data_IF_339753268143
#
_entry.id   IF_339753268143
#
_cell.length_a   1.000
_cell.length_b   1.000
_cell.length_c   1.000
_cell.angle_alpha   90.00
_cell.angle_beta   90.00
_cell.angle_gamma   90.00
#
_symmetry.space_group_name_H-M   'P 1'
#
loop_
_entity.id
_entity.type
_entity.pdbx_description
1 polymer ?
#
# COMPACT_ATOMS: atom_id res chain seq x y z
N UNK A 1 14.91 -9.93 33.26
CA UNK A 1 14.38 -8.45 32.40
C UNK A 1 15.13 -8.44 30.49
N UNK A 2 14.27 -8.90 29.71
CA UNK A 2 14.70 -8.56 28.47
C UNK A 2 14.45 -7.19 28.03
N UNK A 3 15.20 -6.21 28.02
CA UNK A 3 14.48 -4.85 27.45
C UNK A 3 14.29 -5.38 25.85
N UNK A 4 12.73 -4.65 25.61
CA UNK A 4 12.07 -5.34 24.52
C UNK A 4 13.27 -4.13 23.59
N UNK A 5 13.63 -4.13 22.44
CA UNK A 5 14.20 -3.10 21.59
C UNK A 5 12.97 -3.16 20.57
N UNK A 6 12.84 -1.51 20.98
CA UNK A 6 11.61 -0.77 20.05
C UNK A 6 12.19 -0.32 18.99
N UNK A 7 12.22 -1.15 17.74
CA UNK A 7 12.12 -0.86 16.52
C UNK A 7 11.20 -0.06 15.97
N UNK A 8 11.54 1.32 16.84
CA UNK A 8 11.03 2.76 15.70
C UNK A 8 11.46 2.12 14.10
N UNK A 9 10.38 1.98 13.53
CA UNK A 9 10.49 2.29 11.94
C UNK A 9 10.81 3.46 11.36
N UNK A 10 12.00 4.33 11.55
CA UNK A 10 12.29 5.69 11.24
C UNK A 10 11.89 5.67 9.78
N UNK A 11 10.74 5.90 9.20
CA UNK A 11 10.34 5.97 7.81
C UNK A 11 11.02 7.44 7.76
N UNK A 12 12.19 7.11 6.71
CA UNK A 12 13.17 8.35 6.30
C UNK A 12 12.25 9.45 5.74
N UNK A 13 12.42 11.01 6.77
CA UNK A 13 11.52 11.71 5.99
C UNK A 13 12.65 12.78 4.42
N UNK A 14 12.26 12.42 3.80
CA UNK A 14 12.50 12.80 2.57
C UNK A 14 13.05 14.39 2.53
N UNK A 15 14.12 14.80 2.09
CA UNK A 15 14.11 15.75 2.61
C UNK A 15 13.37 16.90 1.26
N UNK A 16 12.77 17.60 1.54
CA UNK A 16 11.29 18.30 0.61
C UNK A 16 12.76 20.15 0.09
N UNK A 17 12.92 19.36 -1.03
CA UNK A 17 13.23 20.26 -1.76
C UNK A 17 12.28 21.44 -1.93
N UNK A 18 13.03 22.86 -1.24
CA UNK A 18 11.89 23.93 -1.76
C UNK A 18 11.37 24.06 -2.87
N UNK A 19 10.25 24.08 -3.21
CA UNK A 19 9.73 24.51 -4.37
C UNK A 19 8.79 22.92 -5.29
N UNK A 20 9.29 21.49 -4.70
CA UNK A 20 8.56 20.56 -5.38
C UNK A 20 7.24 20.32 -4.94
N UNK A 21 6.07 19.97 -5.98
CA UNK A 21 4.92 19.92 -5.78
C UNK A 21 4.73 19.07 -4.33
N UNK A 22 3.75 19.19 -3.50
CA UNK A 22 3.41 18.37 -2.25
C UNK A 22 2.51 16.82 -2.79
N UNK A 23 3.39 15.98 -3.23
CA UNK A 23 2.50 14.58 -3.75
C UNK A 23 2.28 13.50 -2.54
N UNK A 24 1.15 13.37 -2.72
CA UNK A 24 0.48 12.53 -1.41
C UNK A 24 -0.57 11.30 -2.16
N UNK A 25 0.30 10.35 -2.80
CA UNK A 25 -0.38 9.67 -3.36
C UNK A 25 -1.41 7.80 -2.72
N UNK A 26 -2.13 8.02 -2.79
CA UNK A 26 -2.56 6.62 -2.25
C UNK A 26 -2.79 5.32 -3.46
N UNK A 27 -2.46 4.63 -2.86
CA UNK A 27 -2.37 3.18 -3.80
C UNK A 27 -3.57 2.32 -3.59
N UNK A 28 -4.13 1.95 -4.24
CA UNK A 28 -5.11 1.00 -3.36
C UNK A 28 -5.81 0.06 -4.53
N UNK A 29 -6.21 -1.25 -4.24
CA UNK A 29 -6.34 -2.33 -5.15
C UNK A 29 -6.54 -3.46 -4.12
N UNK A 30 -7.02 -4.82 -4.45
CA UNK A 30 -6.75 -6.10 -4.54
C UNK A 30 -5.62 -6.72 -3.82
N UNK A 31 -5.71 -6.94 -3.06
CA UNK A 31 -4.18 -8.23 -2.65
C UNK A 31 -3.53 -8.77 -4.09
N UNK A 32 -2.56 -9.10 -4.23
CA UNK A 32 -2.06 -9.46 -5.23
C UNK A 32 -1.82 -8.21 -6.48
N UNK A 33 -2.83 -7.02 -6.70
CA UNK A 33 -2.47 -6.49 -7.72
C UNK A 33 -1.59 -6.26 -8.48
N UNK A 34 -0.57 -5.62 -7.27
CA UNK A 34 0.63 -5.31 -7.98
C UNK A 34 0.93 -3.60 -7.36
N UNK A 35 0.60 -3.46 -6.09
CA UNK A 35 0.38 -2.05 -5.38
C UNK A 35 1.37 -1.59 -4.89
N UNK A 36 2.26 -2.77 -4.18
CA UNK A 36 3.20 -2.41 -3.36
C UNK A 36 4.77 -1.79 -4.18
N UNK A 37 4.90 -3.04 -5.69
CA UNK A 37 5.83 -2.79 -6.89
C UNK A 37 5.26 -1.29 -7.51
N UNK A 38 4.32 -0.74 -7.71
CA UNK A 38 3.25 0.60 -8.09
C UNK A 38 4.04 1.42 -7.35
N UNK A 39 3.83 1.39 -5.69
CA UNK A 39 4.16 1.91 -4.86
C UNK A 39 5.64 2.84 -4.83
N UNK A 40 6.02 1.62 -4.77
CA UNK A 40 7.89 1.72 -4.49
C UNK A 40 8.72 2.53 -5.84
N UNK A 41 7.81 1.66 -7.21
CA UNK A 41 8.16 2.78 -8.17
C UNK A 41 8.30 4.54 -7.87
N UNK A 42 7.04 4.74 -7.63
CA UNK A 42 6.46 5.95 -7.89
C UNK A 42 7.01 6.64 -6.44
N UNK A 43 7.43 6.22 -5.50
CA UNK A 43 8.00 6.51 -4.32
C UNK A 43 9.43 6.97 -4.81
N UNK A 44 10.14 6.34 -5.73
CA UNK A 44 11.34 6.63 -5.99
C UNK A 44 11.75 7.39 -7.22
N UNK A 45 10.66 7.56 -8.20
CA UNK A 45 10.44 8.41 -9.17
C UNK A 45 10.00 9.62 -8.85
N UNK A 46 9.37 10.09 -7.69
CA UNK A 46 8.51 11.29 -7.16
C UNK A 46 9.27 11.63 -6.14
N UNK A 47 10.66 11.21 -5.44
CA UNK A 47 11.41 11.26 -4.31
C UNK A 47 10.50 11.51 -3.32
N UNK A 48 9.65 10.46 -3.29
CA UNK A 48 8.39 10.47 -1.80
C UNK A 48 8.81 9.47 -1.12
N UNK A 49 8.34 9.86 0.13
CA UNK A 49 8.19 8.44 1.56
C UNK A 49 7.89 7.74 0.95
N UNK A 50 8.19 6.01 1.20
CA UNK A 50 7.52 4.83 0.61
C UNK A 50 6.46 4.35 2.28
N UNK A 51 5.54 4.10 2.26
CA UNK A 51 4.72 4.10 3.52
C UNK A 51 3.76 2.54 2.98
N UNK A 52 3.98 1.62 3.42
CA UNK A 52 3.83 0.48 3.54
C UNK A 52 2.40 -0.27 4.37
N UNK A 53 1.40 0.22 4.53
CA UNK A 53 0.40 0.06 5.64
C UNK A 53 0.61 -1.82 6.46
N UNK A 54 0.91 -2.37 5.32
CA UNK A 54 1.29 -3.83 5.62
C UNK A 54 2.44 -4.38 6.36
N UNK A 55 3.76 -3.48 6.17
CA UNK A 55 5.04 -3.46 7.17
C UNK A 55 4.63 -2.79 8.86
N UNK A 56 3.55 -1.95 8.44
CA UNK A 56 3.01 -0.81 10.16
C UNK A 56 2.12 -2.09 10.79
N UNK A 57 1.49 -2.71 9.97
CA UNK A 57 0.40 -3.78 10.77
C UNK A 57 1.08 -5.13 11.02
N UNK A 58 1.26 -5.83 10.48
CA UNK A 58 2.39 -6.68 11.05
C UNK A 58 3.78 -7.34 11.53
N UNK A 59 3.54 -7.39 13.00
CA UNK A 59 4.61 -7.87 13.59
C UNK A 59 4.75 -8.90 13.67
N UNK A 60 5.90 -9.31 14.39
CA UNK A 60 6.14 -10.40 14.61
C UNK A 60 5.47 -11.52 15.00
N UNK A 61 5.89 -12.92 14.84
CA UNK A 61 4.67 -13.83 15.13
C UNK A 61 3.09 -13.85 14.24
N UNK A 62 2.98 -12.74 13.09
CA UNK A 62 2.04 -12.73 12.26
C UNK A 62 1.36 -11.61 13.28
N UNK A 63 1.39 -11.15 14.14
CA UNK A 63 0.11 -10.42 15.10
C UNK A 63 -0.15 -8.99 14.16
N UNK A 64 -0.94 -8.89 14.06
CA UNK A 64 -1.96 -7.64 13.06
C UNK A 64 -2.14 -6.67 14.23
N UNK A 65 -1.04 -5.34 14.16
CA UNK A 65 -1.18 -4.46 14.90
C UNK A 65 -2.80 -3.50 15.06
N UNK A 66 -3.53 -3.63 13.40
CA UNK A 66 -4.51 -3.26 13.30
C UNK A 66 -5.90 -3.87 13.97
N UNK A 67 -5.67 -5.38 14.79
CA UNK A 67 -6.71 -5.75 15.57
C UNK A 67 -6.57 -5.60 16.94
N UNK A 68 -5.08 -6.09 17.02
CA UNK A 68 -4.43 -5.98 18.80
C UNK A 68 -4.23 -4.48 19.42
N UNK A 69 -3.83 -3.72 18.84
CA UNK A 69 -3.84 -2.21 19.10
C UNK A 69 -4.32 -1.20 18.38
N UNK A 70 -5.52 -1.01 17.55
CA UNK A 70 -6.14 -0.41 16.36
C UNK A 70 -5.38 0.97 16.66
N UNK A 71 -5.13 1.25 17.81
CA UNK A 71 -4.90 2.64 18.77
C UNK A 71 -3.31 3.18 17.81
N UNK A 72 -2.34 2.24 18.90
CA UNK A 72 -1.07 2.38 18.24
C UNK A 72 -0.97 2.31 16.44
N UNK A 73 -2.14 1.44 16.46
CA UNK A 73 -1.69 1.55 14.79
C UNK A 73 -2.30 2.63 13.76
N UNK A 74 -3.28 3.30 13.91
CA UNK A 74 -3.86 4.63 13.85
C UNK A 74 -2.67 5.67 14.14
N UNK A 75 -2.20 6.10 15.44
CA UNK A 75 -0.75 6.60 15.42
C UNK A 75 0.46 6.56 14.48
N UNK A 76 0.48 5.29 14.39
CA UNK A 76 1.69 5.48 13.67
C UNK A 76 1.80 5.89 12.15
N UNK A 77 0.39 5.16 11.55
CA UNK A 77 -0.14 5.26 10.44
C UNK A 77 -0.44 7.13 10.10
N UNK A 78 -0.77 7.74 11.23
CA UNK A 78 -1.00 9.26 11.10
C UNK A 78 0.62 9.77 11.09
N UNK A 79 1.68 9.49 11.54
CA UNK A 79 2.68 10.17 11.93
C UNK A 79 3.54 9.81 10.64
N UNK A 80 3.39 8.24 9.92
CA UNK A 80 4.05 7.98 8.63
C UNK A 80 3.25 8.90 7.20
N UNK A 81 2.12 9.69 7.46
CA UNK A 81 1.39 10.55 6.24
C UNK A 81 1.14 11.73 6.70
N UNK A 82 1.92 12.05 7.87
CA UNK A 82 2.41 13.76 8.15
C UNK A 82 3.08 14.20 7.51
N UNK A 83 4.60 14.00 6.51
CA UNK A 83 5.21 14.32 5.73
C UNK A 83 4.55 14.74 4.35
N UNK A 84 5.25 15.67 3.79
CA UNK A 84 5.08 16.79 2.58
C UNK A 84 4.60 15.57 1.81
N UNK A 85 5.52 15.13 1.44
CA UNK A 85 5.18 13.79 -0.31
C UNK A 85 5.25 12.59 0.72
N UNK A 86 4.23 11.39 -0.34
CA UNK A 86 4.79 10.42 0.18
C UNK A 86 3.65 9.36 -0.52
N UNK A 87 4.11 8.16 -0.93
CA UNK A 87 3.41 7.66 -1.51
C UNK A 87 2.88 5.90 -0.51
N UNK A 88 1.74 5.73 -0.38
CA UNK A 88 1.06 4.64 0.82
C UNK A 88 0.21 4.07 -0.19
N UNK A 89 0.84 2.48 -0.21
CA UNK A 89 0.74 1.41 -0.03
C UNK A 89 0.09 0.56 1.29
N UNK A 90 -1.78 0.48 0.89
CA UNK A 90 -2.55 -0.23 1.36
C UNK A 90 -3.97 0.19 1.44
N UNK A 91 -5.06 -0.08 2.26
CA UNK A 91 -6.04 0.35 2.14
C UNK A 91 -7.04 -0.44 3.79
N UNK A 92 -6.77 -0.04 4.59
CA UNK A 92 -7.17 -0.22 5.99
C UNK A 92 -8.15 0.19 6.55
N UNK A 93 -9.28 -0.10 6.66
CA UNK A 93 -10.51 0.42 7.18
C UNK A 93 -10.17 1.39 8.35
N UNK A 94 -9.61 1.02 9.06
CA UNK A 94 -9.59 1.83 10.94
C UNK A 94 -8.59 2.64 10.38
N UNK A 95 -7.78 3.25 9.32
CA UNK A 95 -6.72 4.56 9.44
C UNK A 95 -6.85 5.14 7.61
N UNK A 96 -7.90 4.50 6.84
CA UNK A 96 -8.48 5.21 5.76
C UNK A 96 -8.22 6.35 5.73
N UNK A 97 -9.51 7.06 6.47
CA UNK A 97 -9.71 8.11 6.01
C UNK A 97 -8.86 9.23 6.57
N UNK A 98 -7.78 9.08 7.18
CA UNK A 98 -6.58 9.73 7.57
C UNK A 98 -5.90 9.79 6.55
N UNK A 99 -5.53 8.80 5.96
CA UNK A 99 -5.10 8.66 4.12
C UNK A 99 -5.55 9.13 3.52
N UNK A 100 -6.45 9.29 3.10
CA UNK A 100 -7.48 9.59 1.89
C UNK A 100 -7.72 11.28 2.28
N UNK A 101 -8.08 11.62 2.99
CA UNK A 101 -8.15 13.28 3.88
C UNK A 101 -6.94 13.78 3.29
N UNK A 102 -5.71 13.00 3.06
CA UNK A 102 -4.48 13.60 3.21
C UNK A 102 -4.34 13.70 1.60
N UNK A 103 -4.34 12.63 1.01
CA UNK A 103 -4.18 12.45 -0.50
C UNK A 103 -4.44 13.35 -1.39
N UNK A 104 -3.52 13.63 -2.37
CA UNK A 104 -3.83 14.34 -3.63
C UNK A 104 -3.67 13.51 -4.84
N UNK A 105 -3.41 12.31 -5.00
CA UNK A 105 -3.76 11.29 -5.90
C UNK A 105 -3.97 10.02 -4.92
N UNK A 106 -5.05 9.75 -5.77
CA UNK A 106 -5.42 8.04 -5.88
C UNK A 106 -5.18 7.27 -6.95
N UNK A 107 -4.28 6.33 -7.00
CA UNK A 107 -4.23 5.41 -7.97
C UNK A 107 -4.82 3.94 -7.39
N UNK A 108 -6.00 3.81 -8.60
CA UNK A 108 -6.51 2.07 -8.14
C UNK A 108 -6.42 1.37 -9.58
N UNK A 109 -5.66 0.52 -8.75
CA UNK A 109 -5.39 -1.15 -9.54
C UNK A 109 -6.68 -1.92 -9.77
N UNK A 110 -7.74 -1.69 -10.85
CA UNK A 110 -8.64 -2.68 -10.89
C UNK A 110 -9.04 -3.58 -12.30
N UNK A 111 -7.91 -4.54 -12.29
CA UNK A 111 -7.62 -5.90 -12.68
C UNK A 111 -8.28 -6.59 -12.98
N UNK A 112 -8.62 -7.26 -14.06
CA UNK A 112 -9.63 -8.21 -13.92
C UNK A 112 -9.27 -9.77 -12.89
N UNK A 113 -9.86 -10.05 -12.58
CA UNK A 113 -9.72 -11.58 -11.33
C UNK A 113 -8.43 -12.28 -11.74
N UNK A 114 -9.11 -13.21 -13.32
CA UNK A 114 -7.67 -14.22 -13.18
C UNK A 114 -6.41 -13.39 -13.38
N UNK A 115 -6.20 -11.91 -13.60
CA UNK A 115 -4.71 -11.06 -13.61
C UNK A 115 -4.19 -11.41 -12.36
N UNK A 116 -5.36 -10.92 -11.61
CA UNK A 116 -4.43 -11.03 -9.91
C UNK A 116 -4.30 -12.14 -9.37
N UNK A 117 -5.61 -13.37 -9.94
CA UNK A 117 -5.38 -14.94 -9.13
C UNK A 117 -3.65 -15.17 -9.39
N UNK A 118 -3.49 -15.30 -11.31
CA UNK A 118 -1.69 -15.22 -11.42
C UNK A 118 -1.32 -14.97 -10.77
N UNK A 119 -1.04 -13.60 -10.19
CA UNK A 119 -0.23 -12.88 -9.88
C UNK A 119 0.10 -13.43 -8.39
N UNK A 120 -1.14 -13.36 -7.41
CA UNK A 120 -0.93 -13.95 -6.37
C UNK A 120 -0.49 -15.17 -5.89
N UNK A 121 -0.54 -16.10 -6.86
CA UNK A 121 -0.53 -17.57 -6.97
C UNK A 121 0.95 -17.65 -6.96
N UNK A 122 1.42 -16.85 -8.22
CA UNK A 122 2.71 -16.98 -8.56
C UNK A 122 3.45 -16.45 -7.56
N UNK A 123 3.53 -15.30 -6.74
CA UNK A 123 3.72 -14.50 -5.47
C UNK A 123 3.98 -15.90 -4.04
N UNK A 124 2.92 -15.98 -4.04
CA UNK A 124 3.09 -16.99 -3.22
C UNK A 124 3.68 -18.09 -3.18
N UNK A 125 3.66 -18.89 -4.11
CA UNK A 125 4.67 -19.74 -4.23
C UNK A 125 5.98 -19.60 -4.65
N UNK A 126 6.82 -18.70 -5.36
CA UNK A 126 7.70 -18.18 -4.76
C UNK A 126 8.08 -17.72 -3.38
N UNK A 127 7.35 -17.08 -2.72
CA UNK A 127 7.65 -16.93 -1.30
C UNK A 127 7.60 -18.00 0.16
N UNK A 128 6.83 -19.13 -0.26
CA UNK A 128 6.72 -19.91 -0.13
C UNK A 128 7.70 -20.85 -0.12
N UNK A 129 8.27 -21.41 -1.65
CA UNK A 129 10.37 -21.82 -1.78
C UNK A 129 11.27 -20.51 -1.39
N UNK A 130 11.17 -19.85 -1.65
CA UNK A 130 12.64 -18.87 -0.91
C UNK A 130 12.18 -18.59 0.78
N UNK A 131 11.17 -18.68 0.81
CA UNK A 131 10.63 -18.69 2.44
C UNK A 131 11.49 -16.99 3.06
N UNK A 132 11.32 -16.43 2.15
CA UNK A 132 11.83 -14.99 2.27
C UNK A 132 11.15 -14.26 3.78
N UNK A 133 11.51 -14.15 4.37
CA UNK A 133 10.97 -12.70 5.21
C UNK A 133 10.72 -11.77 4.75
N UNK A 134 9.00 -11.53 5.25
CA UNK A 134 8.08 -10.20 4.37
C UNK A 134 8.17 -8.93 4.72
N UNK A 135 8.88 -8.90 5.93
CA UNK A 135 9.44 -7.63 6.54
C UNK A 135 10.45 -7.50 7.43
N UNK A 136 11.44 -6.95 7.32
CA UNK A 136 12.55 -7.50 8.01
C UNK A 136 12.16 -7.42 9.34
N UNK A 137 13.11 -8.16 10.48
CA UNK A 137 12.83 -7.95 11.68
C UNK A 137 11.44 -8.89 12.31
N UNK A 138 10.90 -9.36 11.64
CA UNK A 138 9.28 -9.83 12.04
C UNK A 138 9.78 -11.48 11.80
N UNK A 139 10.69 -11.75 11.08
CA UNK A 139 10.90 -13.58 11.04
C UNK A 139 8.92 -13.81 10.71
N UNK A 140 8.62 -13.17 9.62
CA UNK A 140 7.22 -13.53 9.23
C UNK A 140 7.31 -14.15 8.04
N UNK A 141 7.67 -15.32 7.52
CA UNK A 141 7.52 -16.17 6.30
C UNK A 141 6.06 -16.95 5.72
N UNK A 142 6.06 -17.38 4.30
CA UNK A 142 4.94 -17.70 3.98
C UNK A 142 4.76 -19.37 4.11
N UNK A 143 4.30 -20.01 4.25
CA UNK A 143 4.10 -21.57 3.79
C UNK A 143 2.91 -22.09 2.95
N UNK A 144 3.11 -22.94 2.48
CA UNK A 144 2.25 -24.07 1.66
C UNK A 144 0.92 -24.08 2.37
N UNK A 145 1.34 -24.24 3.88
CA UNK A 145 -0.52 -25.29 4.62
C UNK A 145 -1.22 -24.06 4.61
N UNK A 146 -0.79 -23.11 4.68
CA UNK A 146 -1.57 -22.17 4.96
C UNK A 146 -2.57 -21.43 4.16
N UNK A 147 -1.87 -22.36 2.23
CA UNK A 147 -2.69 -21.72 1.46
C UNK A 147 -3.90 -21.63 1.13
N UNK A 148 -4.99 -22.74 1.83
CA UNK A 148 -6.47 -22.36 2.55
C UNK A 148 -7.03 -22.03 3.22
N UNK A 149 -6.26 -21.08 3.97
CA UNK A 149 -6.79 -20.60 5.30
C UNK A 149 -7.30 -19.21 5.19
N UNK A 150 -8.83 -18.90 5.24
CA UNK A 150 -9.24 -17.77 4.82
C UNK A 150 -8.56 -16.26 5.33
N UNK A 151 -7.36 -16.00 6.02
CA UNK A 151 -6.33 -15.35 5.88
C UNK A 151 -5.51 -14.78 5.22
N UNK A 152 -5.79 -16.03 4.42
CA UNK A 152 -4.58 -16.28 3.00
C UNK A 152 -4.51 -15.46 1.99
N UNK A 153 -3.36 -14.81 1.49
CA UNK A 153 -3.87 -13.52 0.49
C UNK A 153 -4.22 -14.32 -0.97
N UNK A 154 -4.46 -15.35 -0.96
CA UNK A 154 -4.56 -16.41 -2.16
C UNK A 154 -6.05 -16.59 -2.45
N UNK A 155 -6.48 -17.15 -0.67
CA UNK A 155 -7.99 -16.94 -0.33
C UNK A 155 -8.81 -15.67 -0.27
N UNK A 156 -8.19 -15.40 0.53
CA UNK A 156 -8.72 -13.86 0.65
C UNK A 156 -8.76 -12.68 -0.50
N UNK A 157 -7.96 -13.16 -1.77
CA UNK A 157 -8.05 -12.02 -3.09
C UNK A 157 -9.47 -12.89 -3.83
N UNK A 158 -9.06 -14.01 -3.50
CA UNK A 158 -10.79 -14.90 -4.41
C UNK A 158 -11.90 -14.38 -3.81
N UNK A 159 -11.86 -14.09 -2.74
CA UNK A 159 -13.37 -14.34 -1.75
C UNK A 159 -13.72 -13.23 -1.63
N UNK A 160 -12.93 -11.99 -1.73
CA UNK A 160 -12.98 -10.38 -1.66
C UNK A 160 -13.30 -9.62 -2.42
N UNK A 161 -13.04 -10.11 -3.31
CA UNK A 161 -12.64 -9.52 -5.03
C UNK A 161 -13.90 -9.13 -5.43
N UNK A 162 -15.11 -9.37 -5.46
CA UNK A 162 -15.99 -8.79 -5.88
C UNK A 162 -16.52 -7.41 -5.11
N UNK A 163 -16.34 -7.90 -3.62
CA UNK A 163 -16.78 -6.45 -2.78
C UNK A 163 -16.12 -5.51 -2.41
N UNK A 164 -14.62 -6.05 -2.79
CA UNK A 164 -14.14 -4.97 -2.52
C UNK A 164 -13.82 -4.21 -3.84
N UNK A 165 -13.80 -4.68 -4.99
CA UNK A 165 -13.86 -3.97 -6.14
C UNK A 165 -15.23 -2.48 -6.27
N UNK A 166 -16.53 -3.03 -5.63
CA UNK A 166 -17.63 -2.53 -5.16
C UNK A 166 -17.05 -1.16 -4.24
N UNK A 167 -16.80 -1.91 -3.09
CA UNK A 167 -15.95 -0.55 -2.21
C UNK A 167 -15.05 0.33 -2.61
N UNK A 168 -14.11 -0.05 -3.52
CA UNK A 168 -13.01 0.97 -3.96
C UNK A 168 -14.10 1.36 -4.96
N UNK A 169 -14.56 1.39 -6.19
CA UNK A 169 -15.66 2.12 -7.21
C UNK A 169 -16.55 3.20 -5.94
N UNK A 170 -17.45 2.79 -4.99
CA UNK A 170 -18.23 3.84 -4.26
C UNK A 170 -16.60 4.71 -3.42
N UNK A 171 -15.73 4.46 -3.19
CA UNK A 171 -14.78 5.27 -2.41
C UNK A 171 -14.66 6.14 -3.32
N UNK A 172 -13.97 5.94 -4.85
CA UNK A 172 -13.28 7.04 -5.42
C UNK A 172 -14.67 8.05 -5.47
N UNK A 173 -16.11 7.97 -5.17
CA UNK A 173 -16.83 8.91 -5.44
C UNK A 173 -17.26 9.63 -4.08
N UNK A 174 -16.33 9.05 -3.07
CA UNK A 174 -16.46 9.82 -1.94
C UNK A 174 -15.99 10.97 -1.42
N UNK A 175 -17.23 11.97 -1.07
CA UNK A 175 -16.39 13.74 -0.43
C UNK A 175 -14.88 13.64 -0.35
N UNK A 176 -14.72 12.89 0.71
CA UNK A 176 -13.07 12.67 1.30
C UNK A 176 -11.88 12.69 -0.30
N UNK A 177 -13.02 12.20 -1.43
CA UNK A 177 -11.81 12.51 -1.87
C UNK A 177 -12.05 13.59 -3.50
N UNK A 178 -13.11 14.26 -3.24
CA UNK A 178 -13.04 15.28 -4.15
C UNK A 178 -12.04 16.20 -4.81
N UNK A 179 -11.03 16.55 -3.92
CA UNK A 179 -10.11 17.25 -4.56
C UNK A 179 -8.81 16.42 -5.06
N UNK A 180 -9.00 15.08 -4.69
CA UNK A 180 -7.55 14.46 -5.35
C UNK A 180 -8.57 14.11 -6.61
N UNK A 181 -6.67 13.98 -7.81
CA UNK A 181 -6.95 13.35 -8.97
C UNK A 181 -6.63 11.97 -8.59
N UNK A 182 -7.82 11.32 -9.54
CA UNK A 182 -8.09 10.00 -9.28
C UNK A 182 -7.97 9.36 -10.58
N UNK A 183 -6.80 8.04 -10.48
CA UNK A 183 -6.65 6.98 -11.45
C UNK A 183 -6.90 5.97 -11.30
N UNK A 184 -8.19 5.46 -12.52
CA UNK A 184 -8.10 4.09 -12.36
C UNK A 184 -7.87 2.92 -13.66
N UNK A 185 -6.82 2.18 -13.11
CA UNK A 185 -5.87 1.62 -14.34
C UNK A 185 -6.60 -0.30 -14.00
N UNK A 186 -7.05 -0.62 -14.88
CA UNK A 186 -7.75 -1.27 -15.84
C UNK A 186 -7.11 -2.81 -16.02
N UNK A 187 -5.78 -2.12 -16.77
CA UNK A 187 -5.05 -3.23 -17.40
C UNK A 187 -3.30 -2.86 -17.22
N UNK A 188 -2.68 -3.88 -16.90
CA UNK A 188 -1.30 -3.87 -16.36
C UNK A 188 -0.74 -3.13 -17.41
N UNK A 189 -0.97 -2.93 -18.93
CA UNK A 189 -0.22 -2.18 -20.03
C UNK A 189 -0.38 -0.35 -19.77
N UNK A 190 -1.58 -0.25 -19.43
CA UNK A 190 -1.78 0.94 -18.67
C UNK A 190 -1.33 2.18 -17.92
N UNK A 191 -0.68 0.76 -16.89
CA UNK A 191 0.07 0.93 -15.75
C UNK A 191 1.49 2.28 -15.98
N UNK A 192 2.29 1.89 -17.19
CA UNK A 192 3.28 3.09 -17.83
C UNK A 192 2.94 4.57 -17.88
N UNK A 193 1.42 4.55 -18.47
CA UNK A 193 1.06 5.37 -18.95
C UNK A 193 0.59 6.49 -17.55
N UNK A 194 0.31 6.16 -16.29
CA UNK A 194 0.04 6.91 -14.91
C UNK A 194 1.32 7.12 -14.52
N UNK A 195 1.89 6.00 -14.25
CA UNK A 195 3.71 6.70 -14.00
C UNK A 195 4.35 7.48 -14.39
N UNK A 196 4.38 7.99 -15.77
CA UNK A 196 4.80 8.90 -16.52
C UNK A 196 3.98 10.08 -16.16
N UNK A 197 2.53 9.90 -16.18
CA UNK A 197 2.04 10.78 -16.11
C UNK A 197 2.34 11.71 -14.59
N UNK A 198 2.35 11.15 -13.33
CA UNK A 198 2.72 11.48 -12.24
C UNK A 198 3.85 12.25 -11.92
N UNK A 199 5.01 11.55 -12.98
CA UNK A 199 5.91 11.72 -12.70
C UNK A 199 6.50 12.90 -13.26
N UNK A 200 5.79 13.37 -14.35
CA UNK A 200 5.59 14.78 -15.02
C UNK A 200 5.20 15.72 -14.32
N UNK A 201 4.25 15.91 -13.88
CA UNK A 201 3.41 16.35 -12.50
C UNK A 201 4.83 16.97 -11.39
N UNK A 202 5.54 16.12 -11.09
CA UNK A 202 6.16 16.26 -10.40
C UNK A 202 7.24 17.13 -10.74
N UNK A 203 7.94 16.82 -11.95
CA UNK A 203 8.82 17.77 -12.80
C UNK A 203 8.86 18.82 -12.86
N UNK A 204 7.11 19.07 -13.76
CA UNK A 204 6.91 20.38 -13.75
C UNK A 204 6.48 21.36 -13.38
N UNK A 205 6.13 21.12 -11.92
CA UNK A 205 5.98 21.94 -10.91
C UNK A 205 7.51 22.42 -9.89
N UNK A 206 8.45 21.82 -10.74
CA UNK A 206 9.67 22.42 -10.01
C UNK A 206 10.67 22.84 -10.77
N UNK A 207 10.07 23.55 -12.24
CA UNK A 207 10.27 24.55 -13.21
C UNK A 207 9.87 26.04 -13.12
#
# INVERSE_FOLDING_TARGET
MRKQANSHLDYPRAPCKTGSIRMRIAVIGTSGVGKSTLARRLAASTQAAYIELDAINWQAEWKPLATDDPAEFYRRVQAAVDGPSWVCDGNYPGVRDIVLARATHVVWLDYARPVIMWRVIRRSFWRAITKAELWPGTGNTEAFSAWLDKGHPIRWAWDTFAQRRAQYAHLLEAPILAAAQKYRVTHPRDLAAVESALAQQHNGASA
#
